data_IF_093757972176
#
_entry.id   IF_093757972176
#
_cell.length_a   1.000
_cell.length_b   1.000
_cell.length_c   1.000
_cell.angle_alpha   90.00
_cell.angle_beta   90.00
_cell.angle_gamma   90.00
#
_symmetry.space_group_name_H-M   'P 1'
#
loop_
_entity.id
_entity.type
_entity.pdbx_description
1 polymer ?
#
# COMPACT_ATOMS: atom_id res chain seq x y z
N UNK A 1 -50.35 -8.29 24.40
CA UNK A 1 -48.87 -9.29 24.63
C UNK A 1 -48.84 -9.88 23.50
N UNK A 2 -47.86 -9.94 22.48
CA UNK A 2 -47.14 -9.27 22.72
C UNK A 2 -46.47 -8.75 20.54
N UNK A 3 -46.28 -7.70 20.23
CA UNK A 3 -45.85 -7.34 19.08
C UNK A 3 -44.17 -8.43 18.56
N UNK A 4 -44.02 -9.15 18.08
CA UNK A 4 -42.92 -9.85 17.61
C UNK A 4 -42.26 -8.32 17.18
N UNK A 5 -41.11 -8.04 17.69
CA UNK A 5 -40.07 -7.05 16.64
C UNK A 5 -39.54 -7.43 16.11
N UNK A 6 -39.90 -7.68 14.44
CA UNK A 6 -39.11 -8.09 13.74
C UNK A 6 -37.92 -7.01 13.42
N UNK A 7 -36.74 -7.99 13.67
CA UNK A 7 -35.19 -7.51 13.58
C UNK A 7 -35.41 -7.42 12.45
N UNK A 8 -35.05 -6.23 11.94
CA UNK A 8 -34.58 -6.01 10.70
C UNK A 8 -33.30 -6.59 10.54
N UNK A 9 -33.06 -7.57 9.77
CA UNK A 9 -31.72 -7.98 9.78
C UNK A 9 -30.98 -7.45 8.54
N UNK A 10 -31.13 -6.11 8.47
CA UNK A 10 -30.36 -5.05 8.15
C UNK A 10 -28.94 -5.58 8.03
N UNK A 11 -28.21 -6.39 6.82
CA UNK A 11 -26.87 -6.42 6.98
C UNK A 11 -26.09 -5.31 6.94
N UNK A 12 -25.68 -5.24 7.90
CA UNK A 12 -24.17 -4.62 8.50
C UNK A 12 -23.18 -4.86 7.47
N UNK A 13 -23.00 -4.44 6.38
CA UNK A 13 -21.83 -4.37 5.33
C UNK A 13 -20.49 -4.13 6.20
N UNK A 14 -19.97 -4.98 6.11
CA UNK A 14 -18.44 -5.26 6.82
C UNK A 14 -17.62 -3.58 6.35
N UNK A 15 -17.32 -2.68 6.79
CA UNK A 15 -16.68 -1.45 6.71
C UNK A 15 -15.23 -1.94 5.56
N UNK A 16 -14.43 -1.92 4.57
CA UNK A 16 -13.24 -2.34 4.06
C UNK A 16 -12.60 -1.92 5.12
N UNK A 17 -11.57 -2.45 4.78
CA UNK A 17 -10.07 -1.52 5.43
C UNK A 17 -9.75 0.15 4.87
N UNK A 18 -9.92 0.08 3.56
CA UNK A 18 -9.57 1.75 3.15
C UNK A 18 -10.82 2.26 3.62
N UNK A 19 -11.79 1.96 4.06
CA UNK A 19 -13.21 2.94 4.58
C UNK A 19 -12.30 2.92 6.08
N UNK A 20 -12.07 2.30 7.00
CA UNK A 20 -11.82 1.80 7.95
C UNK A 20 -10.30 2.81 8.40
N UNK A 21 -9.71 3.25 7.50
CA UNK A 21 -8.25 3.81 7.75
C UNK A 21 -8.32 5.22 7.08
N UNK A 22 -9.79 5.70 7.02
CA UNK A 22 -9.98 7.23 6.37
C UNK A 22 -9.73 7.31 5.08
N UNK A 23 -10.14 6.56 4.22
CA UNK A 23 -10.17 6.15 2.68
C UNK A 23 -9.12 6.58 1.85
N UNK A 24 -9.17 7.42 0.78
CA UNK A 24 -7.86 8.24 -0.32
C UNK A 24 -6.64 8.32 0.21
N UNK A 25 -7.12 9.49 1.22
CA UNK A 25 -6.27 10.82 1.83
C UNK A 25 -5.29 9.73 2.22
N UNK A 26 -5.36 8.85 3.26
CA UNK A 26 -4.78 8.23 4.15
C UNK A 26 -3.34 7.42 3.10
N UNK A 27 -4.28 6.54 2.05
CA UNK A 27 -3.14 6.39 1.09
C UNK A 27 -2.28 7.00 0.24
N UNK A 28 -2.80 8.30 0.56
CA UNK A 28 -2.35 9.34 -0.62
C UNK A 28 -1.11 10.09 0.18
N UNK A 29 -1.20 10.09 1.62
CA UNK A 29 -0.33 10.47 2.42
C UNK A 29 0.41 9.36 2.81
N UNK A 30 0.59 8.49 3.24
CA UNK A 30 1.41 7.14 3.30
C UNK A 30 2.40 7.24 2.20
N UNK A 31 2.10 6.73 0.58
CA UNK A 31 2.75 6.62 -0.19
C UNK A 31 3.72 7.87 -0.58
N UNK A 32 3.08 9.16 -0.42
CA UNK A 32 3.91 10.32 -0.40
C UNK A 32 4.89 10.66 0.62
N UNK A 33 4.60 10.20 1.54
CA UNK A 33 5.93 9.95 2.70
C UNK A 33 6.75 9.07 2.06
N UNK A 34 6.61 8.28 1.91
CA UNK A 34 7.33 6.63 1.69
C UNK A 34 8.16 7.15 0.59
N UNK A 35 7.47 8.42 -0.60
CA UNK A 35 8.09 8.43 -1.73
C UNK A 35 9.38 9.77 -1.60
N UNK A 36 8.94 10.87 -0.88
CA UNK A 36 9.96 11.65 -0.09
C UNK A 36 11.38 11.00 0.18
N UNK A 37 11.13 9.91 0.95
CA UNK A 37 11.90 8.87 1.79
C UNK A 37 12.95 8.25 0.75
N UNK A 38 12.02 8.08 -0.80
CA UNK A 38 12.57 7.32 -1.55
C UNK A 38 13.74 7.96 -2.25
N UNK A 39 13.31 9.34 -2.63
CA UNK A 39 13.92 10.77 -3.06
C UNK A 39 14.95 10.96 -3.02
N UNK A 40 15.97 10.84 -1.29
CA UNK A 40 16.55 11.31 -1.03
C UNK A 40 17.49 9.67 -0.47
N UNK A 41 17.23 8.35 -0.23
CA UNK A 41 17.76 7.35 -0.60
C UNK A 41 18.59 7.30 -1.46
N UNK A 42 20.24 7.25 -2.14
CA UNK A 42 20.60 6.89 -3.34
C UNK A 42 20.65 5.50 -3.73
N UNK A 43 20.11 4.44 -2.86
CA UNK A 43 19.81 3.24 -3.19
C UNK A 43 18.65 2.83 -3.89
N UNK A 44 17.75 3.31 -3.45
CA UNK A 44 16.65 3.35 -4.01
C UNK A 44 16.02 3.96 -5.34
N UNK A 45 16.60 5.21 -5.01
CA UNK A 45 16.84 6.73 -6.18
C UNK A 45 17.26 5.85 -7.67
N UNK A 46 18.20 4.98 -7.48
CA UNK A 46 18.93 4.42 -8.58
C UNK A 46 18.04 3.65 -9.23
N UNK A 47 17.04 3.01 -8.60
CA UNK A 47 16.09 1.82 -9.01
C UNK A 47 14.97 2.88 -10.35
N UNK A 48 14.92 4.12 -9.92
CA UNK A 48 13.79 5.28 -10.96
C UNK A 48 14.68 6.03 -12.07
N UNK A 49 14.93 5.33 -13.00
CA UNK A 49 15.43 6.38 -14.40
C UNK A 49 14.63 7.32 -14.63
N UNK A 50 13.04 7.76 -14.33
CA UNK A 50 12.89 9.16 -14.48
C UNK A 50 13.37 10.11 -13.20
N UNK A 51 13.44 11.33 -13.56
CA UNK A 51 14.20 12.16 -12.31
C UNK A 51 12.43 12.60 -12.01
N UNK A 52 11.32 12.77 -12.29
CA UNK A 52 10.08 12.28 -11.62
C UNK A 52 9.66 11.37 -10.91
N UNK A 53 9.21 11.20 -9.57
CA UNK A 53 8.64 10.22 -9.23
C UNK A 53 7.17 10.10 -9.11
N UNK A 54 6.24 11.10 -9.54
CA UNK A 54 4.99 11.30 -9.73
C UNK A 54 4.35 10.05 -10.02
N UNK A 55 4.78 9.80 -11.26
CA UNK A 55 3.91 8.76 -12.17
C UNK A 55 4.20 7.80 -11.38
N UNK A 56 4.71 7.12 -10.96
CA UNK A 56 5.36 5.66 -9.90
C UNK A 56 4.75 6.00 -8.50
N UNK A 57 4.72 7.32 -8.18
CA UNK A 57 3.80 7.37 -6.72
C UNK A 57 2.55 7.16 -6.87
N UNK A 58 1.50 7.68 -7.92
CA UNK A 58 0.19 7.51 -8.19
C UNK A 58 -0.17 6.22 -8.53
N UNK A 59 1.29 5.05 -8.70
CA UNK A 59 0.44 4.00 -9.62
C UNK A 59 0.51 3.05 -8.28
N UNK A 60 1.50 3.25 -7.56
CA UNK A 60 1.63 2.54 -5.88
C UNK A 60 0.65 3.24 -5.43
N UNK A 61 -0.32 4.54 -5.06
CA UNK A 61 -1.47 4.79 -4.37
C UNK A 61 -2.66 3.97 -4.93
N UNK A 62 -3.01 4.27 -6.44
CA UNK A 62 -4.04 3.71 -7.01
C UNK A 62 -3.92 1.78 -6.58
N UNK A 63 -2.68 1.37 -6.48
CA UNK A 63 -2.68 0.25 -6.04
C UNK A 63 -3.39 -0.18 -4.99
N UNK A 64 -2.47 0.43 -3.72
CA UNK A 64 -2.91 -0.01 -2.41
C UNK A 64 -4.32 0.57 -2.20
N UNK A 65 -4.69 1.66 -2.83
CA UNK A 65 -6.54 1.85 -2.72
C UNK A 65 -7.76 0.74 -2.82
N UNK A 66 -6.99 0.14 -4.35
CA UNK A 66 -7.61 -0.88 -4.93
C UNK A 66 -7.76 -2.19 -3.81
N UNK A 67 -6.20 -2.53 -3.04
CA UNK A 67 -5.74 -3.52 -2.87
C UNK A 67 -6.79 -3.67 -1.56
N UNK A 68 -6.91 -2.00 -0.73
CA UNK A 68 -7.68 -2.39 0.91
C UNK A 68 -8.88 -2.11 0.38
N UNK A 69 -9.83 -2.29 -0.36
CA UNK A 69 -11.44 -2.35 -0.80
C UNK A 69 -11.61 -0.78 -1.61
N UNK A 70 -10.78 -0.10 -1.41
CA UNK A 70 -11.05 1.38 -2.43
C UNK A 70 -11.50 1.22 -4.18
N UNK A 71 -11.41 2.43 -4.56
CA UNK A 71 -11.91 1.81 -6.04
C UNK A 71 -11.04 0.67 -6.70
N UNK A 72 -11.63 0.48 -8.22
CA UNK A 72 -10.77 -0.34 -8.87
C UNK A 72 -9.75 0.24 -10.15
N UNK A 73 -9.93 1.67 -9.87
CA UNK A 73 -9.07 2.70 -10.98
C UNK A 73 -7.79 2.01 -11.34
N UNK A 74 -6.90 1.67 -10.51
CA UNK A 74 -5.66 0.58 -11.07
C UNK A 74 -5.66 -0.19 -11.96
N UNK A 75 -6.43 -1.28 -11.55
CA UNK A 75 -6.45 -2.35 -12.71
C UNK A 75 -7.62 -1.64 -13.76
N UNK A 76 -8.50 -0.57 -13.96
CA UNK A 76 -8.85 -0.22 -15.27
C UNK A 76 -8.10 0.40 -16.08
N UNK A 77 -6.84 1.17 -15.21
CA UNK A 77 -5.73 2.42 -15.93
C UNK A 77 -4.48 1.14 -16.59
N UNK A 78 -4.53 0.35 -15.53
CA UNK A 78 -2.95 -0.72 -15.67
C UNK A 78 -3.78 -2.53 -16.45
N UNK A 79 -4.60 -2.65 -16.09
CA UNK A 79 -4.82 -4.11 -15.87
C UNK A 79 -4.22 -5.15 -14.74
N UNK A 80 -4.38 -6.48 -14.39
CA UNK A 80 -3.91 -6.88 -13.74
C UNK A 80 -2.30 -6.79 -12.77
N UNK A 81 -2.33 -6.23 -11.93
CA UNK A 81 -0.72 -5.96 -10.78
C UNK A 81 0.23 -6.88 -11.28
N UNK A 82 -0.19 -8.19 -11.43
CA UNK A 82 1.41 -9.16 -11.52
C UNK A 82 2.17 -8.34 -10.99
N UNK A 83 2.40 -7.93 -9.45
CA UNK A 83 3.41 -7.28 -9.45
C UNK A 83 4.84 -7.78 -9.94
N UNK A 84 5.25 -9.49 -9.10
CA UNK A 84 6.44 -9.84 -9.51
C UNK A 84 7.18 -9.48 -10.64
N UNK A 85 6.16 -10.02 -12.22
CA UNK A 85 6.21 -10.04 -13.37
C UNK A 85 6.69 -8.17 -13.38
N UNK A 86 6.04 -7.20 -12.73
CA UNK A 86 6.49 -5.72 -13.21
C UNK A 86 7.55 -5.08 -12.19
N UNK A 87 8.25 -6.07 -11.24
CA UNK A 87 9.24 -5.99 -10.63
C UNK A 87 10.39 -6.97 -11.32
N UNK A 88 10.47 -7.82 -11.81
CA UNK A 88 11.55 -8.23 -12.71
C UNK A 88 12.59 -7.44 -13.27
N UNK A 89 12.26 -6.29 -14.06
CA UNK A 89 13.26 -5.63 -14.27
C UNK A 89 14.05 -5.03 -13.66
N UNK A 90 14.06 -4.77 -11.95
CA UNK A 90 14.50 -4.14 -11.08
C UNK A 90 15.30 -5.23 -10.35
N UNK A 91 16.50 -4.93 -9.83
CA UNK A 91 17.48 -5.30 -9.02
C UNK A 91 17.11 -5.28 -7.86
N UNK A 92 15.98 -6.43 -7.39
CA UNK A 92 15.37 -6.11 -5.57
C UNK A 92 16.63 -7.33 -5.13
N UNK A 93 17.75 -6.95 -4.10
CA UNK A 93 18.07 -7.94 -3.27
C UNK A 93 17.71 -7.30 -1.70
N UNK A 94 18.26 -7.82 -1.13
CA UNK A 94 17.99 -7.66 0.63
C UNK A 94 18.06 -6.23 1.08
N UNK A 95 19.09 -5.55 1.11
CA UNK A 95 19.41 -4.14 0.80
C UNK A 95 18.34 -3.12 0.70
N UNK A 96 17.93 -3.34 -0.71
CA UNK A 96 16.88 -2.63 -1.28
C UNK A 96 15.20 -3.09 -0.51
N UNK A 97 14.90 -4.06 -0.13
CA UNK A 97 14.21 -4.85 0.83
C UNK A 97 14.62 -3.75 1.93
N UNK A 98 15.20 -3.85 2.57
CA UNK A 98 15.96 -3.44 3.64
C UNK A 98 15.42 -1.88 4.13
N UNK A 99 15.64 -1.04 2.72
CA UNK A 99 15.66 0.18 2.73
C UNK A 99 14.16 0.30 2.12
N UNK A 100 13.59 -0.18 1.77
CA UNK A 100 11.97 0.21 1.16
C UNK A 100 11.08 0.35 2.81
N UNK A 101 11.43 -1.02 3.44
CA UNK A 101 10.56 -1.21 4.63
C UNK A 101 10.85 0.16 5.59
N UNK A 102 12.69 0.36 5.71
CA UNK A 102 12.75 1.88 6.36
C UNK A 102 12.03 3.26 6.07
N UNK A 103 11.89 3.08 5.15
CA UNK A 103 10.66 4.51 4.56
C UNK A 103 9.94 3.88 4.84
N UNK A 104 9.12 2.69 4.48
CA UNK A 104 7.85 2.69 4.62
C UNK A 104 6.98 2.53 5.91
N UNK A 105 8.13 2.57 6.77
CA UNK A 105 7.92 2.06 8.44
C UNK A 105 7.53 2.88 8.87
N UNK A 106 8.49 4.51 8.52
CA UNK A 106 8.01 6.06 8.93
C UNK A 106 7.02 6.31 8.36
N UNK A 107 6.62 6.28 7.17
CA UNK A 107 5.05 6.48 6.24
C UNK A 107 4.06 5.86 7.25
N UNK A 108 4.15 4.99 7.84
CA UNK A 108 2.97 4.03 8.00
C UNK A 108 3.19 4.73 9.92
N UNK A 109 4.09 5.29 10.39
CA UNK A 109 3.99 5.72 11.78
C UNK A 109 3.58 7.15 11.60
N UNK A 110 3.71 7.67 10.67
CA UNK A 110 3.48 9.08 11.01
C UNK A 110 2.00 9.17 10.00
N UNK A 111 1.45 7.83 9.84
CA UNK A 111 -0.55 7.68 9.28
C UNK A 111 -1.09 7.77 11.11
N UNK A 112 -0.46 8.13 11.97
CA UNK A 112 -1.14 8.03 13.19
C UNK A 112 -2.74 6.82 13.64
N UNK A 113 -2.07 6.07 12.87
CA UNK A 113 -3.44 4.87 12.72
C UNK A 113 -3.59 4.03 14.48
N UNK A 114 -4.46 3.81 14.53
CA UNK A 114 -4.94 2.44 15.88
C UNK A 114 -3.89 1.05 15.57
N UNK A 115 -3.22 0.80 16.93
CA UNK A 115 -2.45 -0.56 16.87
C UNK A 115 -3.12 -1.83 15.98
N UNK A 116 -4.14 -1.94 15.53
CA UNK A 116 -4.75 -2.99 15.47
C UNK A 116 -4.84 -2.74 13.60
N UNK A 117 -4.54 -1.44 13.40
CA UNK A 117 -4.79 -1.02 11.74
C UNK A 117 -3.31 -0.82 11.28
N UNK A 118 -2.73 -0.12 12.24
CA UNK A 118 -0.89 -0.24 11.72
C UNK A 118 -0.79 -1.48 11.58
N UNK A 119 -0.99 -2.46 12.72
CA UNK A 119 -0.13 -3.94 12.68
C UNK A 119 -1.18 -4.35 11.17
N UNK A 120 -2.20 -4.52 10.75
CA UNK A 120 -2.46 -5.10 9.60
C UNK A 120 -1.91 -4.80 8.54
N UNK A 121 -2.07 -3.34 8.25
CA UNK A 121 -0.94 -2.44 7.07
C UNK A 121 0.34 -2.76 6.94
N UNK A 122 0.96 -2.88 8.50
CA UNK A 122 2.21 -3.24 8.01
C UNK A 122 2.67 -5.22 7.84
N UNK A 123 1.85 -5.84 8.47
CA UNK A 123 1.71 -7.13 7.75
C UNK A 123 2.07 -7.26 6.68
N UNK A 124 0.36 -7.06 5.62
CA UNK A 124 0.50 -6.85 4.41
C UNK A 124 1.86 -6.45 3.40
N UNK A 125 2.77 -5.03 3.70
CA UNK A 125 3.32 -4.42 3.45
C UNK A 125 4.80 -5.61 3.49
N UNK A 126 5.40 -5.70 4.56
CA UNK A 126 6.39 -6.79 4.76
C UNK A 126 6.56 -7.74 4.13
N UNK A 127 5.42 -8.55 4.34
CA UNK A 127 5.38 -10.41 3.41
C UNK A 127 5.34 -9.54 1.57
N UNK A 128 4.39 -8.17 1.46
CA UNK A 128 4.81 -8.09 -0.48
C UNK A 128 5.78 -7.53 -0.81
N UNK A 129 6.95 -6.95 0.62
CA UNK A 129 8.29 -6.27 0.14
C UNK A 129 9.14 -7.85 -0.37
N UNK A 130 8.49 -8.75 0.86
CA UNK A 130 9.72 -9.74 0.97
C UNK A 130 9.66 -10.76 -0.35
N UNK A 131 8.23 -10.60 -1.22
CA UNK A 131 8.02 -11.68 -2.38
C UNK A 131 8.18 -10.78 -3.25
N UNK A 132 8.82 -9.93 -3.20
CA UNK A 132 9.43 -9.05 -4.45
C UNK A 132 10.82 -9.27 -4.70
N UNK A 133 11.36 -9.59 -3.51
CA UNK A 133 13.31 -10.17 -3.40
C UNK A 133 13.40 -10.69 -4.62
N UNK A 134 14.18 -10.83 -5.60
CA UNK A 134 14.52 -11.20 -6.74
C UNK A 134 15.68 -11.85 -7.22
N UNK A 135 16.81 -11.28 -6.81
CA UNK A 135 18.21 -10.88 -6.87
C UNK A 135 18.92 -11.11 -5.75
N UNK A 136 19.82 -12.52 -5.65
CA UNK A 136 20.62 -12.48 -4.34
C UNK A 136 21.64 -11.25 -4.34
N UNK A 137 21.45 -10.84 -2.78
CA UNK A 137 22.44 -9.93 -2.45
C UNK A 137 23.80 -10.46 -1.28
#
# INVERSE_FOLDING_TARGET
MGGVKEIRRGTLQEQTFYEQVGGEETFRRLVHRFYEGVAEDPLLRAMYPEEDLGPAEERFTLFLIQYWGGPTTYSENRGHPRLRMRHAPFAVDQAAHDAWLAHMRVAVDELGLSKEHEHTLWNYLTYAAASMVNTAG
#
